data_IF_711027010315
#
_entry.id   IF_711027010315
#
_cell.length_a   1.000
_cell.length_b   1.000
_cell.length_c   1.000
_cell.angle_alpha   90.00
_cell.angle_beta   90.00
_cell.angle_gamma   90.00
#
_symmetry.space_group_name_H-M   'P 1'
#
loop_
_entity.id
_entity.type
_entity.pdbx_description
1 polymer ?
#
# COMPACT_ATOMS: atom_id res chain seq x y z
N UNK A 1 14.09 7.05 -18.82
CA UNK A 1 14.03 5.55 -17.97
C UNK A 1 12.57 5.28 -17.89
N UNK A 2 11.52 5.06 -18.16
CA UNK A 2 10.39 4.42 -18.46
C UNK A 2 9.80 4.19 -19.41
N UNK A 3 9.91 4.57 -20.47
CA UNK A 3 9.65 4.03 -21.58
C UNK A 3 9.83 2.53 -21.92
N UNK A 4 11.47 2.63 -21.88
CA UNK A 4 11.50 0.86 -22.24
C UNK A 4 11.59 0.08 -21.00
N UNK A 5 10.62 0.24 -20.10
CA UNK A 5 10.67 -1.03 -19.51
C UNK A 5 9.20 -1.12 -18.79
N UNK A 6 8.24 -0.34 -19.72
CA UNK A 6 6.70 -0.36 -19.93
C UNK A 6 6.01 -1.63 -20.70
N UNK A 7 6.34 -2.99 -19.64
CA UNK A 7 5.99 -4.64 -20.44
C UNK A 7 4.19 -4.42 -19.75
N UNK A 8 3.38 -4.93 -21.07
CA UNK A 8 2.37 -5.00 -20.29
C UNK A 8 2.18 -5.89 -19.01
N UNK A 9 3.36 -7.26 -18.98
CA UNK A 9 3.10 -7.78 -17.80
C UNK A 9 3.99 -7.07 -16.71
N UNK A 10 3.84 -6.05 -16.68
CA UNK A 10 4.13 -5.15 -15.73
C UNK A 10 3.56 -4.69 -14.40
N UNK A 11 2.55 -3.79 -15.35
CA UNK A 11 1.94 -2.80 -15.03
C UNK A 11 0.50 -3.23 -15.37
N UNK A 12 -0.56 -2.91 -14.79
CA UNK A 12 -2.49 -3.15 -14.49
C UNK A 12 -3.10 -2.50 -15.57
N UNK A 13 -3.44 -2.50 -16.32
CA UNK A 13 -4.54 -2.17 -17.22
C UNK A 13 -5.74 -2.12 -16.60
N UNK A 14 -6.37 -0.79 -16.35
CA UNK A 14 -8.07 -0.55 -15.51
C UNK A 14 -8.91 -1.31 -16.49
N UNK A 15 -9.91 -2.00 -15.24
CA UNK A 15 -10.61 -2.57 -16.16
C UNK A 15 -11.98 -2.11 -15.56
N UNK A 16 -12.57 -1.36 -16.43
CA UNK A 16 -13.94 -1.17 -16.15
C UNK A 16 -14.97 -1.25 -14.96
N UNK A 17 -15.02 -2.83 -14.61
CA UNK A 17 -15.38 -3.23 -13.25
C UNK A 17 -14.87 -2.76 -11.84
N UNK A 18 -13.60 -2.95 -12.13
CA UNK A 18 -12.70 -2.24 -11.14
C UNK A 18 -13.10 -0.50 -11.22
N UNK A 19 -12.99 0.02 -11.81
CA UNK A 19 -12.91 1.38 -12.08
C UNK A 19 -13.79 2.03 -11.39
N UNK A 20 -15.28 1.09 -11.34
CA UNK A 20 -16.66 1.56 -10.60
C UNK A 20 -16.90 1.45 -9.12
N UNK A 21 -15.40 0.72 -8.71
CA UNK A 21 -15.49 0.46 -7.48
C UNK A 21 -14.60 1.17 -6.51
N UNK A 22 -13.75 2.17 -7.21
CA UNK A 22 -12.37 2.72 -6.52
C UNK A 22 -12.48 3.18 -5.05
N UNK A 23 -11.96 2.94 -4.19
CA UNK A 23 -11.47 3.72 -3.07
C UNK A 23 -10.43 4.80 -4.05
N UNK A 24 -11.28 6.12 -4.12
CA UNK A 24 -10.62 7.26 -3.95
C UNK A 24 -10.43 8.09 -2.53
N UNK A 25 -8.75 8.28 -2.11
CA UNK A 25 -8.40 9.21 -1.27
C UNK A 25 -8.16 10.51 -2.15
N UNK A 26 -8.03 10.78 -2.68
CA UNK A 26 -7.76 11.99 -3.78
C UNK A 26 -8.70 12.26 -5.09
N UNK A 27 -9.10 13.56 -5.16
CA UNK A 27 -9.92 14.00 -6.07
C UNK A 27 -9.17 13.14 -7.83
N UNK A 28 -9.88 12.81 -8.29
CA UNK A 28 -9.60 12.38 -10.11
C UNK A 28 -9.46 11.16 -10.05
N UNK A 29 -9.96 10.25 -11.10
CA UNK A 29 -9.00 8.94 -11.81
C UNK A 29 -7.62 8.55 -11.49
N UNK A 30 -7.51 7.31 -10.39
CA UNK A 30 -6.22 7.28 -10.59
C UNK A 30 -5.44 6.39 -11.97
N UNK A 31 -5.47 7.12 -12.91
CA UNK A 31 -5.26 6.42 -14.25
C UNK A 31 -4.60 7.60 -15.04
N UNK A 32 -3.43 6.87 -15.29
CA UNK A 32 -2.04 7.37 -16.15
C UNK A 32 -2.11 7.12 -17.96
N UNK A 33 -2.53 8.02 -18.82
CA UNK A 33 -2.52 7.56 -20.17
C UNK A 33 -1.08 7.67 -20.76
N UNK A 34 -0.65 6.61 -20.89
CA UNK A 34 0.82 6.59 -21.80
C UNK A 34 0.72 6.73 -23.13
N UNK A 35 1.40 7.14 -23.72
CA UNK A 35 1.62 7.37 -25.45
C UNK A 35 2.74 7.18 -25.33
N UNK A 36 2.86 5.87 -26.43
CA UNK A 36 3.85 4.93 -27.13
C UNK A 36 4.57 6.07 -28.28
N UNK A 37 5.61 5.84 -28.40
CA UNK A 37 6.32 6.52 -30.01
C UNK A 37 5.76 5.92 -31.05
N UNK A 38 4.73 4.63 -31.10
CA UNK A 38 3.90 4.53 -32.02
C UNK A 38 2.59 5.63 -32.27
N UNK A 39 2.51 6.54 -31.37
CA UNK A 39 0.98 7.18 -30.78
C UNK A 39 0.11 6.32 -29.86
N UNK A 40 0.22 5.56 -30.05
CA UNK A 40 -1.03 4.44 -29.21
C UNK A 40 -0.85 4.80 -27.60
N UNK A 41 -1.76 5.39 -26.99
CA UNK A 41 -2.29 5.92 -26.13
C UNK A 41 -3.26 4.53 -25.19
N UNK A 42 -2.16 4.17 -24.35
CA UNK A 42 -2.60 2.84 -23.21
C UNK A 42 -3.50 3.57 -21.54
N UNK A 43 -4.23 3.04 -21.36
CA UNK A 43 -4.46 3.15 -19.86
C UNK A 43 -3.59 2.53 -18.86
N UNK A 44 -3.00 3.32 -17.90
CA UNK A 44 -2.37 2.50 -17.01
C UNK A 44 -2.96 2.91 -15.51
N UNK A 45 -2.93 1.63 -14.49
CA UNK A 45 -3.31 2.29 -13.04
C UNK A 45 -2.21 2.97 -12.33
N UNK A 46 -2.54 4.43 -12.23
CA UNK A 46 -1.58 4.94 -11.12
C UNK A 46 -2.19 5.56 -9.51
N UNK A 47 -2.27 4.67 -8.86
CA UNK A 47 -2.57 4.95 -7.93
C UNK A 47 -3.11 6.26 -7.25
N UNK A 48 -1.48 6.84 -7.15
CA UNK A 48 -1.07 8.26 -6.39
C UNK A 48 -0.69 9.09 -7.45
N UNK A 49 -1.15 9.26 -8.53
CA UNK A 49 -1.26 10.18 -9.87
C UNK A 49 -2.03 11.37 -9.08
N UNK A 50 -1.81 12.38 -9.57
CA UNK A 50 -2.18 13.78 -9.40
C UNK A 50 -2.35 14.82 -10.40
N UNK A 51 -3.43 15.18 -10.86
CA UNK A 51 -3.36 16.77 -11.63
C UNK A 51 -3.69 17.89 -10.28
N UNK A 52 -3.24 19.10 -10.07
CA UNK A 52 -3.14 19.87 -9.84
C UNK A 52 -2.73 21.55 -10.30
N UNK A 53 -3.53 21.85 -10.52
CA UNK A 53 -3.34 23.55 -11.35
C UNK A 53 -2.74 23.25 -12.28
N UNK A 54 -2.42 21.92 -13.34
CA UNK A 54 -2.39 21.37 -14.39
C UNK A 54 -1.19 20.99 -14.50
N UNK A 55 -0.30 21.06 -12.87
CA UNK A 55 0.63 20.54 -12.83
C UNK A 55 0.20 18.67 -12.99
N UNK A 56 0.98 18.26 -13.62
CA UNK A 56 1.00 16.37 -13.41
C UNK A 56 2.13 16.23 -12.36
N UNK A 57 1.58 15.88 -11.04
CA UNK A 57 2.50 15.03 -10.29
C UNK A 57 2.58 13.77 -10.81
N UNK A 58 3.32 12.97 -11.16
CA UNK A 58 3.76 11.49 -11.91
C UNK A 58 3.94 10.85 -10.43
N UNK A 59 2.63 10.07 -9.88
CA UNK A 59 2.47 9.07 -8.90
C UNK A 59 3.62 7.92 -9.52
N UNK A 60 3.30 6.85 -8.82
CA UNK A 60 4.11 6.00 -8.92
C UNK A 60 3.17 5.19 -9.74
N UNK A 61 3.60 4.49 -11.10
CA UNK A 61 2.58 3.74 -11.68
C UNK A 61 2.45 2.00 -11.15
N UNK A 62 1.01 1.77 -10.82
CA UNK A 62 0.33 0.21 -9.89
C UNK A 62 1.50 -0.67 -10.70
N UNK A 63 2.32 -1.90 -10.18
CA UNK A 63 3.00 -3.05 -10.62
C UNK A 63 1.93 -3.78 -10.54
N UNK A 64 1.82 -4.60 -11.97
CA UNK A 64 1.26 -6.27 -11.47
C UNK A 64 1.59 -7.43 -10.83
N UNK A 65 0.90 -7.49 -9.48
CA UNK A 65 1.14 -8.31 -8.41
C UNK A 65 0.80 -10.07 -9.13
N UNK A 66 0.73 -10.37 -10.07
CA UNK A 66 0.11 -11.26 -10.57
C UNK A 66 1.13 -11.97 -11.66
N UNK A 67 2.29 -10.45 -11.89
CA UNK A 67 3.43 -11.19 -13.33
C UNK A 67 4.72 -11.85 -12.58
N UNK A 68 4.98 -12.58 -12.53
CA UNK A 68 6.13 -13.85 -12.36
C UNK A 68 7.96 -12.29 -12.39
N UNK A 69 7.48 -11.47 -13.23
CA UNK A 69 8.67 -10.26 -13.17
C UNK A 69 8.81 -10.02 -12.03
N UNK A 70 7.21 -9.02 -11.63
CA UNK A 70 7.08 -7.97 -10.48
C UNK A 70 7.70 -9.09 -9.30
N UNK A 71 7.37 -10.45 -8.95
CA UNK A 71 7.87 -11.00 -8.03
C UNK A 71 9.72 -11.75 -8.25
N UNK A 72 10.27 -11.43 -9.37
CA UNK A 72 11.62 -11.36 -9.48
C UNK A 72 12.58 -10.20 -8.71
N UNK A 73 11.67 -9.08 -9.10
CA UNK A 73 12.30 -7.78 -9.02
C UNK A 73 11.85 -7.64 -7.14
N UNK A 74 10.94 -8.14 -6.82
CA UNK A 74 10.46 -7.86 -5.25
C UNK A 74 11.17 -9.27 -4.49
N UNK A 75 11.92 -10.04 -4.90
CA UNK A 75 13.17 -11.00 -4.47
C UNK A 75 14.57 -10.13 -4.37
N UNK A 76 14.76 -9.66 -5.55
CA UNK A 76 15.71 -9.15 -5.57
C UNK A 76 16.38 -7.81 -4.87
N UNK A 77 15.15 -6.49 -5.12
CA UNK A 77 15.09 -5.92 -3.83
C UNK A 77 15.22 -6.14 -2.21
N UNK A 78 14.46 -7.30 -1.97
CA UNK A 78 14.15 -7.61 -0.76
C UNK A 78 15.99 -7.72 -0.01
N UNK A 79 16.70 -9.19 -1.05
CA UNK A 79 18.09 -9.26 -1.13
C UNK A 79 19.21 -7.91 -0.99
N UNK A 80 18.87 -7.29 -1.94
CA UNK A 80 19.89 -6.00 -2.00
C UNK A 80 19.84 -5.20 -0.77
N UNK A 81 18.54 -5.07 0.10
CA UNK A 81 18.03 -4.17 1.31
C UNK A 81 18.54 -5.13 1.96
N UNK A 82 18.28 -6.44 2.16
CA UNK A 82 18.58 -7.06 3.46
C UNK A 82 20.35 -7.16 3.38
N UNK A 83 20.79 -7.06 2.40
CA UNK A 83 22.62 -7.05 1.99
C UNK A 83 23.30 -5.54 2.67
N UNK A 84 22.15 -4.66 2.63
CA UNK A 84 22.97 -3.30 3.11
C UNK A 84 22.47 -3.26 4.53
N UNK A 85 22.32 -4.47 5.18
CA UNK A 85 22.18 -4.39 6.83
C UNK A 85 20.86 -3.93 7.51
N UNK A 86 19.32 -4.00 6.21
CA UNK A 86 18.37 -3.43 6.98
C UNK A 86 17.38 -4.61 8.02
N UNK A 87 17.27 -4.50 8.88
CA UNK A 87 16.72 -5.29 9.54
C UNK A 87 15.05 -4.96 9.32
N UNK A 88 14.55 -3.66 9.18
CA UNK A 88 12.80 -3.82 8.92
C UNK A 88 12.85 -3.28 7.54
N UNK A 89 11.85 -3.49 7.00
CA UNK A 89 11.05 -2.91 5.56
C UNK A 89 9.87 -2.59 5.93
N UNK A 90 9.76 -1.40 5.44
CA UNK A 90 8.13 -0.98 5.17
C UNK A 90 7.60 -1.09 3.52
N UNK A 91 6.55 -1.60 4.31
CA UNK A 91 5.72 -1.87 2.40
C UNK A 91 5.12 -0.79 2.64
N UNK A 92 5.16 0.50 1.80
CA UNK A 92 4.83 1.88 1.64
C UNK A 92 3.03 1.42 0.76
N UNK A 93 2.00 2.26 1.29
CA UNK A 93 1.02 1.62 0.81
C UNK A 93 0.42 0.26 -0.11
N UNK A 94 0.83 -0.64 0.72
CA UNK A 94 0.94 -2.16 0.00
C UNK A 94 -0.69 -2.86 -0.29
N UNK A 95 -1.71 -2.04 0.90
CA UNK A 95 -3.25 -2.89 0.23
C UNK A 95 -3.93 -1.74 -0.77
N UNK A 96 -3.20 -0.98 -1.61
CA UNK A 96 -3.58 -0.78 -3.06
C UNK A 96 -3.18 -1.54 -3.72
N UNK A 97 -2.05 -2.53 -3.96
CA UNK A 97 -1.64 -2.92 -4.71
C UNK A 97 -2.43 -4.33 -5.81
N UNK A 98 -3.36 -5.28 -4.90
CA UNK A 98 -3.74 -6.35 -5.55
C UNK A 98 -5.43 -5.28 -6.61
N UNK A 99 -5.30 -5.62 -7.22
CA UNK A 99 -6.73 -5.55 -8.23
C UNK A 99 -7.39 -6.44 -8.76
N UNK A 100 -8.47 -6.43 -8.36
CA UNK A 100 -9.40 -7.65 -8.31
C UNK A 100 -10.67 -7.25 -9.13
N UNK A 101 -10.50 -7.40 -10.60
CA UNK A 101 -12.11 -6.96 -11.37
C UNK A 101 -13.31 -7.00 -10.43
N UNK A 102 -14.26 -6.15 -10.33
CA UNK A 102 -15.46 -6.12 -9.24
C UNK A 102 -15.14 -5.95 -8.05
N UNK A 103 -14.11 -5.62 -7.69
CA UNK A 103 -14.06 -5.22 -6.17
C UNK A 103 -13.06 -3.95 -6.29
N UNK A 104 -13.28 -2.95 -4.59
CA UNK A 104 -12.38 -2.00 -4.28
C UNK A 104 -10.74 -1.95 -4.91
N UNK A 105 -10.26 -1.05 -4.67
CA UNK A 105 -9.18 -1.53 -5.14
C UNK A 105 -8.13 -1.11 -3.86
N UNK A 106 -8.42 -1.14 -2.76
CA UNK A 106 -8.36 -1.03 -1.27
C UNK A 106 -8.30 -2.01 -0.70
N UNK A 107 -7.87 -2.37 0.25
CA UNK A 107 -7.95 -3.56 1.12
C UNK A 107 -8.55 -5.02 1.04
N UNK A 108 -8.40 -5.01 0.15
CA UNK A 108 -9.40 -6.67 -0.81
C UNK A 108 -9.11 -7.67 0.26
N UNK A 109 -9.72 -8.36 0.80
CA UNK A 109 -10.27 -9.51 1.57
C UNK A 109 -10.59 -10.89 0.63
N UNK A 110 -9.69 -11.83 0.18
CA UNK A 110 -8.53 -12.11 1.06
C UNK A 110 -6.97 -11.38 0.76
N UNK A 111 -7.21 -11.11 -0.22
CA UNK A 111 -5.93 -10.99 -1.87
C UNK A 111 -4.93 -9.70 -0.60
N UNK A 112 -5.03 -8.62 -0.13
CA UNK A 112 -4.17 -7.99 0.74
C UNK A 112 -3.34 -8.80 1.41
N UNK A 113 -3.89 -9.92 2.29
CA UNK A 113 -3.54 -11.12 3.33
C UNK A 113 -2.97 -11.74 2.74
N UNK A 114 -2.84 -12.46 1.48
CA UNK A 114 -2.22 -13.48 0.76
C UNK A 114 -1.03 -12.84 0.03
N UNK A 115 -1.37 -12.15 -0.21
CA UNK A 115 -0.05 -10.75 -1.02
C UNK A 115 1.16 -10.51 0.20
N UNK A 116 0.52 -10.17 1.41
CA UNK A 116 1.41 -9.99 2.51
C UNK A 116 2.37 -11.23 3.21
N UNK A 117 1.37 -11.94 3.22
CA UNK A 117 2.04 -13.78 3.31
C UNK A 117 3.25 -13.89 2.26
N UNK A 118 2.80 -13.78 0.93
CA UNK A 118 3.88 -14.03 -0.04
C UNK A 118 5.36 -12.93 0.39
N UNK A 119 5.44 -12.06 0.88
CA UNK A 119 6.14 -10.98 1.05
C UNK A 119 6.63 -11.69 1.61
N UNK A 120 6.06 -11.65 3.19
CA UNK A 120 6.69 -12.38 4.41
C UNK A 120 7.64 -13.64 4.07
N UNK A 121 6.98 -14.30 3.16
CA UNK A 121 8.15 -15.44 2.92
C UNK A 121 8.93 -15.16 1.51
N UNK A 122 8.94 -14.33 1.27
CA UNK A 122 10.52 -14.01 0.69
C UNK A 122 11.53 -13.27 1.77
N UNK A 123 10.71 -12.41 2.56
CA UNK A 123 11.41 -11.43 3.87
C UNK A 123 12.74 -12.48 4.79
N UNK A 124 11.59 -13.06 5.44
CA UNK A 124 11.83 -14.18 6.50
C UNK A 124 13.21 -14.70 6.18
N UNK A 125 13.71 -15.46 5.31
CA UNK A 125 15.07 -16.27 5.42
C UNK A 125 16.26 -14.94 5.21
N UNK A 126 15.83 -14.13 5.01
CA UNK A 126 16.23 -12.63 5.05
C UNK A 126 16.77 -12.22 6.20
N UNK A 127 16.35 -12.79 6.98
CA UNK A 127 15.97 -11.71 8.49
C UNK A 127 15.63 -10.54 8.12
N UNK A 128 14.27 -10.25 7.94
CA UNK A 128 13.85 -8.64 7.67
C UNK A 128 12.38 -8.90 8.04
N UNK A 129 12.05 -7.79 8.80
CA UNK A 129 11.08 -7.52 9.61
C UNK A 129 10.24 -6.92 8.66
N UNK A 130 8.73 -6.99 8.86
CA UNK A 130 7.83 -6.51 7.44
C UNK A 130 6.95 -5.67 8.27
N UNK A 131 6.96 -4.23 8.20
CA UNK A 131 6.00 -3.16 8.43
C UNK A 131 5.10 -2.70 7.12
N UNK A 132 4.25 -3.26 7.45
CA UNK A 132 3.12 -2.83 6.55
C UNK A 132 2.43 -1.70 6.91
N UNK A 133 2.18 -0.75 5.65
CA UNK A 133 1.75 0.46 6.00
C UNK A 133 0.23 0.41 5.40
N UNK A 134 -0.76 0.30 6.06
CA UNK A 134 -2.10 0.34 6.14
C UNK A 134 -2.61 1.36 7.00
N UNK A 135 -3.39 2.28 6.48
CA UNK A 135 -3.97 3.39 6.99
C UNK A 135 -5.59 3.83 6.62
N UNK A 136 -5.91 2.79 7.82
CA UNK A 136 -7.55 2.70 7.57
C UNK A 136 -8.17 2.99 8.24
N UNK A 137 -9.54 3.20 8.30
CA UNK A 137 -10.71 3.50 9.20
C UNK A 137 -10.13 2.94 11.03
N UNK A 138 -10.91 3.59 12.46
CA UNK A 138 -10.66 2.70 13.65
C UNK A 138 -11.61 1.93 13.40
N UNK A 139 -12.72 2.15 12.92
CA UNK A 139 -13.44 0.41 12.93
C UNK A 139 -13.00 -1.07 12.17
N UNK A 140 -12.28 -0.24 11.12
CA UNK A 140 -11.73 -1.62 10.53
C UNK A 140 -10.60 -2.59 10.92
N UNK A 141 -10.52 -1.97 12.25
CA UNK A 141 -9.65 -2.56 13.21
C UNK A 141 -8.12 -3.49 12.72
N UNK A 142 -7.60 -2.59 11.55
CA UNK A 142 -6.53 -2.86 10.44
C UNK A 142 -5.16 -3.69 11.87
N UNK A 143 -4.83 -2.68 12.79
CA UNK A 143 -3.84 -2.47 13.55
C UNK A 143 -3.94 -3.83 14.47
N UNK A 144 -5.40 -4.60 15.13
CA UNK A 144 -5.68 -5.81 15.68
C UNK A 144 -4.87 -6.66 14.62
N UNK A 145 -5.96 -6.81 13.32
CA UNK A 145 -5.73 -8.10 12.16
C UNK A 145 -4.22 -8.20 12.07
N UNK A 146 -3.35 -7.28 11.67
CA UNK A 146 -1.63 -7.10 11.56
C UNK A 146 -1.28 -7.50 13.06
N UNK A 147 -2.06 -7.28 14.34
CA UNK A 147 -1.03 -7.54 15.38
C UNK A 147 -0.99 -9.22 15.73
N UNK A 148 -2.52 -10.04 15.43
CA UNK A 148 -2.87 -11.26 15.70
C UNK A 148 -2.20 -11.82 14.26
N UNK A 149 -1.69 -11.39 12.89
CA UNK A 149 -0.81 -12.04 12.46
C UNK A 149 0.46 -12.07 12.77
N UNK A 150 0.84 -11.31 13.71
CA UNK A 150 2.42 -11.41 13.78
C UNK A 150 3.56 -10.03 13.21
N UNK A 151 2.66 -9.08 12.85
CA UNK A 151 3.24 -8.13 11.83
C UNK A 151 3.13 -7.07 12.87
N UNK A 152 4.49 -6.32 12.37
CA UNK A 152 4.68 -4.35 13.30
C UNK A 152 3.57 -3.36 12.78
N UNK A 153 3.12 -2.88 13.28
CA UNK A 153 1.98 -2.15 13.09
C UNK A 153 2.03 -0.39 12.86
N UNK A 154 1.66 0.30 12.35
CA UNK A 154 1.41 1.72 12.87
C UNK A 154 0.45 2.08 13.62
N UNK A 155 0.68 2.83 14.67
CA UNK A 155 -0.54 3.38 15.32
C UNK A 155 -0.57 5.15 14.34
N UNK A 156 -1.96 4.62 13.64
CA UNK A 156 -2.25 6.15 12.90
C UNK A 156 -2.88 7.25 13.78
N UNK A 157 -3.61 6.84 14.57
CA UNK A 157 -4.20 7.19 16.00
C UNK A 157 -3.75 8.07 17.18
N UNK A 158 -2.55 7.61 17.64
CA UNK A 158 -1.81 7.46 18.96
C UNK A 158 -1.48 9.38 18.83
N UNK A 159 -0.99 9.97 17.40
CA UNK A 159 -0.49 11.54 17.31
C UNK A 159 -1.63 12.16 17.62
N UNK A 160 -2.58 11.90 16.71
CA UNK A 160 -3.98 13.02 16.64
C UNK A 160 -4.63 13.08 18.65
N UNK A 161 -4.89 11.98 19.38
CA UNK A 161 -4.85 11.83 20.75
C UNK A 161 -3.50 12.57 21.20
N UNK A 162 -2.80 12.50 21.19
CA UNK A 162 -1.51 13.38 21.83
C UNK A 162 -1.90 14.62 21.76
N UNK A 163 -2.22 15.30 20.67
CA UNK A 163 -2.10 16.46 20.07
C UNK A 163 -4.08 17.02 20.80
N UNK A 164 -4.92 16.32 20.81
CA UNK A 164 -6.15 16.68 21.86
C UNK A 164 -5.87 16.32 23.07
N UNK A 165 -4.88 15.73 23.14
CA UNK A 165 -4.81 15.63 24.89
C UNK A 165 -3.82 17.11 25.45
N UNK A 166 -3.00 17.79 24.75
CA UNK A 166 -2.62 18.77 24.92
C UNK A 166 -3.67 19.87 24.60
N UNK A 167 -3.83 20.13 23.65
CA UNK A 167 -4.63 20.87 23.72
C UNK A 167 -5.73 21.21 24.46
N UNK A 168 -6.85 19.82 24.39
CA UNK A 168 -8.06 20.27 25.31
C UNK A 168 -7.40 19.98 26.93
N UNK A 169 -6.46 20.03 27.07
CA UNK A 169 -5.55 19.31 28.51
C UNK A 169 -6.38 18.58 29.52
N UNK A 170 -6.55 17.31 28.73
CA UNK A 170 -7.36 15.61 29.05
C UNK A 170 -7.33 15.32 28.07
N UNK A 171 -6.44 13.88 28.91
CA UNK A 171 -6.09 12.77 28.17
C UNK A 171 -6.87 11.65 28.71
N UNK A 172 -7.75 11.65 28.42
CA UNK A 172 -9.16 10.34 28.92
C UNK A 172 -9.25 9.59 27.53
N UNK A 173 -9.38 10.26 26.05
CA UNK A 173 -9.48 9.29 25.23
C UNK A 173 -7.44 8.69 25.07
N UNK A 174 -6.13 9.22 25.25
CA UNK A 174 -5.24 8.76 24.98
C UNK A 174 -5.29 7.75 25.91
N UNK A 175 -5.60 7.85 27.18
CA UNK A 175 -5.36 7.02 27.98
C UNK A 175 -6.10 5.64 28.13
N UNK A 176 -7.61 5.74 27.39
CA UNK A 176 -8.10 4.57 26.81
C UNK A 176 -7.12 3.95 25.90
N UNK A 177 -7.36 4.73 24.98
CA UNK A 177 -6.54 4.10 24.02
C UNK A 177 -5.42 3.50 24.25
N UNK A 178 -4.37 4.19 25.15
CA UNK A 178 -3.27 3.59 25.63
C UNK A 178 -3.27 1.73 26.63
N UNK A 179 -4.74 2.05 27.39
CA UNK A 179 -5.08 0.65 28.03
C UNK A 179 -5.77 -0.65 26.90
N UNK A 180 -6.31 0.15 26.18
CA UNK A 180 -6.68 -1.05 24.69
C UNK A 180 -6.24 -1.66 24.26
N UNK A 181 -4.50 -1.06 23.83
CA UNK A 181 -3.60 -1.44 23.27
C UNK A 181 -2.50 -2.54 24.42
N UNK A 182 -2.29 -2.12 25.33
CA UNK A 182 -1.78 -2.60 26.67
C UNK A 182 -2.95 -4.23 26.59
N UNK A 183 -3.77 -3.75 26.70
CA UNK A 183 -5.19 -5.20 27.29
C UNK A 183 -4.66 -6.14 26.13
N UNK A 184 -4.45 -5.93 24.65
CA UNK A 184 -4.38 -6.88 23.55
C UNK A 184 -3.02 -7.47 23.43
N UNK A 185 -1.58 -7.13 24.01
CA UNK A 185 -0.54 -7.98 23.81
C UNK A 185 -0.58 -9.14 24.48
#
# INVERSE_FOLDING_TARGET
>A
EGQGNMTEEGYIQPEESCLKQMFFRKPGLPILMVEFPDGKKVPYWNTFYQEVHGRHYLGQMDVNIQSPKVWEFYRETLEKIASYGAAIVRLDAFAYAPKTPGKKNFLNDPETWELLQKIHTLAEPLGLTLLPEIHAAYDEKIYETLAEKGYATYDFFLPGLVIDAIENRRGTYLAAWAKEIVDKK
#
